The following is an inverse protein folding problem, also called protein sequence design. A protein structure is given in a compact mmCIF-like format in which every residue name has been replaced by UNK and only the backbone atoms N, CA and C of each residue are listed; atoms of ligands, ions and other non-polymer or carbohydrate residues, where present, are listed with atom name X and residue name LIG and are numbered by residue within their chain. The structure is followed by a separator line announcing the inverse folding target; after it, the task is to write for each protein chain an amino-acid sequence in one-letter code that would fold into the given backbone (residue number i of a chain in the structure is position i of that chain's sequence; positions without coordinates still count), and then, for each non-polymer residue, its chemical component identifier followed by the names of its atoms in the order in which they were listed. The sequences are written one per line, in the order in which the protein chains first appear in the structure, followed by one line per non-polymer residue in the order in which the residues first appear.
data_IF_527871165787
#
_entry.id   IF_527871165787
#
_cell.length_a   1.000
_cell.length_b   1.000
_cell.length_c   1.000
_cell.angle_alpha   90.00
_cell.angle_beta   90.00
_cell.angle_gamma   90.00
#
_symmetry.space_group_name_H-M   'P 1'
#
loop_
_entity.id
_entity.type
_entity.pdbx_description
1 polymer ?
#
# COMPACT_ATOMS: atom_id res chain seq x y z
N UNK A 1 6.25 18.73 -10.63
CA UNK A 1 5.62 17.25 -10.96
C UNK A 1 6.98 16.91 -11.04
N UNK A 2 7.59 16.36 -10.23
CA UNK A 2 9.37 15.87 -10.69
C UNK A 2 9.11 13.97 -10.56
N UNK A 3 9.50 14.07 -11.87
CA UNK A 3 9.36 12.30 -12.40
C UNK A 3 10.77 11.79 -11.82
N UNK A 4 10.87 11.28 -10.79
CA UNK A 4 12.02 10.30 -10.33
C UNK A 4 11.92 8.41 -11.24
N UNK A 5 12.31 8.25 -11.91
CA UNK A 5 12.26 6.57 -12.57
C UNK A 5 13.70 6.32 -11.84
N UNK A 6 13.46 5.38 -10.91
CA UNK A 6 14.37 4.36 -10.69
C UNK A 6 14.38 3.24 -12.07
N UNK A 7 15.47 2.67 -12.54
CA UNK A 7 15.48 1.36 -13.54
C UNK A 7 16.16 0.40 -12.82
N UNK A 8 15.20 -0.47 -12.43
CA UNK A 8 15.49 -1.91 -11.83
C UNK A 8 15.28 -2.74 -12.46
N UNK A 9 16.06 -4.26 -12.81
CA UNK A 9 15.46 -5.46 -13.18
C UNK A 9 14.82 -5.30 -14.19
N UNK A 10 15.53 -6.08 -15.54
CA UNK A 10 14.66 -6.37 -16.87
C UNK A 10 13.22 -5.83 -17.58
N UNK A 11 13.26 -4.38 -17.56
CA UNK A 11 12.74 -3.93 -18.34
C UNK A 11 11.11 -3.29 -17.18
N UNK A 12 11.57 -3.63 -16.36
CA UNK A 12 10.58 -2.97 -14.82
C UNK A 12 11.04 -1.20 -14.10
N UNK A 13 10.05 -0.42 -14.20
CA UNK A 13 9.84 0.56 -13.81
C UNK A 13 8.71 1.29 -13.30
N UNK A 14 9.29 2.04 -11.62
CA UNK A 14 8.54 2.31 -11.15
C UNK A 14 8.27 4.34 -10.92
N UNK A 15 7.07 4.84 -10.80
CA UNK A 15 6.44 6.30 -11.28
C UNK A 15 6.17 6.82 -9.61
N UNK A 16 6.92 7.50 -9.49
CA UNK A 16 6.51 8.35 -8.31
C UNK A 16 5.80 9.61 -8.26
N UNK A 17 4.34 10.00 -7.29
CA UNK A 17 3.69 10.80 -7.91
C UNK A 17 3.61 12.17 -6.75
N UNK A 18 4.28 12.21 -5.61
CA UNK A 18 4.57 13.39 -4.94
C UNK A 18 5.74 13.61 -3.70
N UNK A 19 5.67 15.10 -3.19
CA UNK A 19 6.87 15.61 -2.27
C UNK A 19 7.16 15.07 -1.18
N UNK A 20 8.48 14.27 -1.16
CA UNK A 20 8.68 13.87 0.45
C UNK A 20 8.42 14.00 1.75
N UNK A 21 8.52 15.67 1.37
CA UNK A 21 8.35 16.61 2.89
C UNK A 21 6.77 16.80 3.52
N UNK A 22 5.82 15.97 3.01
CA UNK A 22 4.49 16.47 3.21
C UNK A 22 3.95 15.28 3.25
N UNK A 23 3.03 15.51 4.83
CA UNK A 23 1.87 14.20 5.35
C UNK A 23 1.02 14.21 4.10
N UNK A 24 0.70 12.60 3.56
CA UNK A 24 -0.49 12.37 2.49
C UNK A 24 0.12 11.13 1.98
N UNK A 25 -0.42 10.83 0.97
CA UNK A 25 -0.78 9.54 0.25
C UNK A 25 0.43 9.43 -0.69
N UNK A 26 1.53 7.97 -1.04
CA UNK A 26 2.12 8.28 -1.91
C UNK A 26 1.76 6.84 -2.70
N UNK A 27 1.76 6.50 -4.15
CA UNK A 27 1.35 6.00 -4.80
C UNK A 27 2.86 5.36 -5.71
N UNK A 28 3.00 4.03 -5.65
CA UNK A 28 3.80 3.99 -6.80
C UNK A 28 3.64 2.92 -7.67
N UNK A 29 3.56 2.53 -9.20
CA UNK A 29 3.68 2.05 -9.91
C UNK A 29 4.70 1.35 -10.61
N UNK A 30 4.26 -0.58 -11.07
CA UNK A 30 5.44 -1.16 -11.73
C UNK A 30 4.53 -1.23 -13.01
N UNK A 31 5.04 -1.12 -14.01
CA UNK A 31 5.25 -1.66 -15.46
C UNK A 31 6.04 -2.12 -16.42
N UNK A 32 5.39 -3.30 -17.01
CA UNK A 32 6.74 -3.77 -18.03
C UNK A 32 6.50 -2.94 -19.13
N UNK A 33 7.92 -2.39 -19.35
CA UNK A 33 8.45 -1.64 -20.55
C UNK A 33 8.21 -2.33 -22.18
N UNK A 34 8.09 -3.24 -21.98
CA UNK A 34 8.42 -4.32 -23.13
C UNK A 34 6.98 -4.53 -23.28
N UNK A 35 5.50 -4.69 -22.68
CA UNK A 35 4.34 -4.86 -22.97
C UNK A 35 3.54 -3.62 -23.28
N UNK A 36 2.67 -3.37 -24.30
CA UNK A 36 1.93 -2.30 -24.24
C UNK A 36 0.56 -2.20 -23.41
N UNK A 37 0.13 -1.17 -22.76
CA UNK A 37 -1.19 -1.37 -21.79
C UNK A 37 -2.49 -1.65 -23.31
N UNK A 38 -3.53 -2.75 -22.45
CA UNK A 38 -4.15 -3.12 -23.35
C UNK A 38 -5.25 -1.68 -23.06
N UNK A 39 -5.88 -1.38 -24.12
CA UNK A 39 -7.21 -0.37 -23.85
C UNK A 39 -7.83 -0.31 -22.82
N UNK A 40 -8.45 -1.33 -22.59
CA UNK A 40 -9.31 -1.88 -21.48
C UNK A 40 -8.25 -1.35 -20.21
N UNK A 41 -7.39 -1.29 -20.14
CA UNK A 41 -6.25 -1.17 -18.76
C UNK A 41 -6.29 0.23 -18.50
N UNK A 42 -6.87 0.85 -19.86
CA UNK A 42 -6.72 2.32 -19.29
C UNK A 42 -8.45 3.14 -19.00
N UNK A 43 -8.86 2.38 -18.73
CA UNK A 43 -10.45 2.70 -18.68
C UNK A 43 -10.44 2.36 -17.55
N UNK A 44 -10.70 3.51 -16.55
CA UNK A 44 -11.39 3.48 -15.03
C UNK A 44 -13.07 2.83 -15.05
N UNK A 45 -13.37 1.97 -13.68
CA UNK A 45 -14.53 2.22 -13.54
C UNK A 45 -15.35 2.95 -13.29
N UNK A 46 -16.95 3.37 -13.95
CA UNK A 46 -17.15 4.32 -13.26
C UNK A 46 -17.57 4.66 -12.34
N UNK A 47 -17.87 3.53 -11.17
CA UNK A 47 -17.83 3.59 -9.80
C UNK A 47 -16.70 4.17 -9.21
N UNK A 48 -15.65 5.04 -9.81
CA UNK A 48 -14.86 5.44 -9.18
C UNK A 48 -15.07 7.24 -9.10
N UNK A 49 -15.38 7.78 -7.83
CA UNK A 49 -15.93 8.93 -7.71
C UNK A 49 -14.54 10.22 -7.49
N UNK A 50 -13.45 9.29 -7.73
CA UNK A 50 -12.17 10.55 -7.82
C UNK A 50 -12.05 10.26 -9.29
N UNK A 51 -12.54 10.34 -9.98
CA UNK A 51 -12.39 10.59 -11.58
C UNK A 51 -11.48 11.44 -11.84
N UNK A 52 -10.14 11.81 -11.50
CA UNK A 52 -9.53 13.06 -12.13
C UNK A 52 -9.78 12.85 -13.60
N UNK A 53 -10.45 13.78 -14.29
CA UNK A 53 -10.73 13.79 -15.94
C UNK A 53 -8.96 13.84 -16.35
N UNK A 54 -8.31 12.53 -16.44
CA UNK A 54 -6.96 12.41 -16.75
C UNK A 54 -7.60 12.08 -18.72
N UNK A 55 -7.80 12.74 -19.39
CA UNK A 55 -7.99 12.38 -20.63
C UNK A 55 -6.71 12.65 -21.41
N UNK A 56 -5.78 11.40 -21.30
CA UNK A 56 -4.91 10.89 -21.72
C UNK A 56 -5.06 11.42 -23.58
N UNK A 57 -3.95 12.03 -24.05
CA UNK A 57 -3.77 12.35 -25.36
C UNK A 57 -3.51 11.03 -25.85
N UNK A 58 -4.12 10.88 -27.52
CA UNK A 58 -3.95 10.05 -28.22
C UNK A 58 -2.09 9.17 -28.59
N UNK A 59 -1.20 9.89 -28.07
CA UNK A 59 0.24 9.21 -28.09
C UNK A 59 0.88 9.40 -26.39
N UNK A 60 0.19 9.37 -25.60
CA UNK A 60 -0.02 9.21 -24.22
C UNK A 60 -0.83 7.70 -24.44
N UNK A 61 -1.67 7.53 -25.06
CA UNK A 61 -2.85 5.97 -24.92
C UNK A 61 -1.92 5.27 -25.71
N UNK A 62 -0.78 5.07 -26.83
CA UNK A 62 -0.05 4.64 -27.73
C UNK A 62 0.88 4.21 -27.09
N UNK A 63 1.69 5.04 -26.14
CA UNK A 63 2.85 4.90 -25.51
C UNK A 63 2.41 4.43 -24.21
N UNK A 64 1.10 4.53 -23.59
CA UNK A 64 0.83 3.42 -22.69
C UNK A 64 1.61 2.18 -22.36
N UNK A 65 2.07 2.06 -21.27
CA UNK A 65 2.68 0.52 -20.57
C UNK A 65 1.78 -0.41 -19.70
N UNK A 66 1.61 -1.88 -20.04
CA UNK A 66 0.84 -2.15 -18.89
C UNK A 66 1.38 -2.22 -17.93
N UNK A 67 0.62 -1.48 -16.69
CA UNK A 67 0.81 -1.89 -15.16
C UNK A 67 0.64 -3.27 -14.76
N UNK A 68 1.99 -3.75 -13.90
CA UNK A 68 2.08 -4.73 -13.31
C UNK A 68 1.65 -4.86 -11.78
N UNK A 69 2.02 -3.93 -11.08
CA UNK A 69 2.00 -3.98 -9.64
C UNK A 69 1.65 -2.27 -9.46
N UNK A 70 1.24 -2.40 -8.20
CA UNK A 70 1.29 -1.16 -7.33
C UNK A 70 1.22 -1.04 -5.78
N UNK A 71 1.74 -0.30 -5.24
CA UNK A 71 2.29 -0.02 -4.13
C UNK A 71 1.22 1.71 -3.74
N UNK A 72 0.55 1.69 -2.38
CA UNK A 72 -0.19 2.92 -1.85
C UNK A 72 0.66 2.81 -0.43
N UNK A 73 1.17 3.81 0.07
CA UNK A 73 1.52 4.40 0.60
C UNK A 73 1.19 5.53 1.51
N UNK A 74 1.34 6.06 3.38
CA UNK A 74 0.29 6.92 3.91
C UNK A 74 1.52 7.08 4.27
N UNK A 75 2.22 8.51 4.51
CA UNK A 75 3.55 9.59 5.08
C UNK A 75 2.91 10.15 6.09
N UNK A 76 3.42 10.08 7.37
CA UNK A 76 3.57 10.70 8.67
C UNK A 76 4.43 11.24 8.91
N UNK A 77 5.12 11.81 8.46
CA UNK A 77 6.52 12.72 8.28
C UNK A 77 6.92 13.61 10.18
N UNK A 78 5.89 13.89 10.50
CA UNK A 78 6.24 14.24 11.71
C UNK A 78 5.56 13.03 13.08
N UNK A 79 6.06 13.32 14.12
CA UNK A 79 5.04 13.14 15.11
C UNK A 79 3.54 14.31 15.51
N UNK A 80 2.66 13.28 15.63
CA UNK A 80 1.33 14.25 16.30
C UNK A 80 0.70 14.00 17.74
N UNK A 81 0.25 15.06 17.91
CA UNK A 81 -0.37 14.94 19.33
C UNK A 81 -1.63 14.31 19.10
N UNK A 82 -2.47 13.77 20.37
CA UNK A 82 -3.86 13.12 20.91
C UNK A 82 -4.53 14.04 19.79
N UNK A 83 -4.96 15.60 20.67
CA UNK A 83 -5.58 16.59 20.21
C UNK A 83 -5.89 16.69 18.65
N UNK A 84 -4.67 16.45 17.80
CA UNK A 84 -4.70 16.20 16.11
C UNK A 84 -5.42 14.96 15.78
N UNK A 85 -5.18 13.81 16.35
CA UNK A 85 -5.65 13.22 15.54
C UNK A 85 -7.17 12.95 16.15
N UNK A 86 -7.75 12.95 17.25
CA UNK A 86 -9.02 13.57 17.37
C UNK A 86 -9.71 14.30 16.70
N UNK A 87 -8.94 15.15 16.48
CA UNK A 87 -9.83 16.65 15.28
C UNK A 87 -9.66 16.00 13.87
N UNK A 88 -8.89 15.43 13.76
CA UNK A 88 -8.43 14.60 12.40
C UNK A 88 -10.05 13.44 11.94
N UNK A 89 -9.74 12.59 13.47
CA UNK A 89 -10.92 11.43 13.08
C UNK A 89 -12.78 12.16 13.23
N UNK A 90 -12.73 13.03 13.95
CA UNK A 90 -13.81 13.56 13.79
C UNK A 90 -14.20 14.65 12.51
N UNK A 91 -13.61 14.79 12.04
CA UNK A 91 -13.65 15.49 10.49
C UNK A 91 -13.81 14.64 9.69
N UNK A 92 -12.93 13.32 9.46
CA UNK A 92 -13.37 12.43 8.59
C UNK A 92 -14.93 12.27 8.57
N UNK A 93 -15.46 11.79 7.11
CA UNK A 93 -16.62 11.73 7.05
C UNK A 93 -16.85 10.18 6.78
N UNK A 94 -17.77 9.93 7.30
CA UNK A 94 -18.27 8.31 7.01
C UNK A 94 -17.46 7.90 5.41
N UNK A 95 -17.21 6.80 5.30
CA UNK A 95 -16.71 6.29 3.92
C UNK A 95 -18.21 5.57 3.33
N UNK A 96 -18.51 6.01 2.19
CA UNK A 96 -19.58 5.31 0.91
C UNK A 96 -18.70 4.35 0.87
N UNK A 97 -19.67 3.26 1.32
CA UNK A 97 -19.46 2.13 0.85
C UNK A 97 -19.95 1.59 -0.98
N UNK A 98 -19.32 0.86 -2.25
CA UNK A 98 -19.30 0.47 -2.87
C UNK A 98 -20.56 -0.21 -3.57
N UNK A 99 -21.64 -0.35 -4.40
CA UNK A 99 -22.49 -0.70 -4.33
C UNK A 99 -22.52 -2.28 -3.90
N UNK A 100 -23.40 -3.14 -3.07
CA UNK A 100 -22.50 -4.74 -3.09
C UNK A 100 -21.65 -4.86 -1.97
N UNK A 101 -21.09 -3.83 -1.83
CA UNK A 101 -20.23 -4.28 -0.83
C UNK A 101 -20.49 -4.92 0.58
N UNK A 102 -20.09 -5.68 1.41
CA UNK A 102 -20.26 -5.97 2.64
C UNK A 102 -19.22 -4.74 4.11
N UNK A 103 -20.55 -3.64 3.42
CA UNK A 103 -19.79 -2.23 4.70
C UNK A 103 -19.74 -2.62 6.33
N UNK A 104 -19.93 -3.88 6.92
CA UNK A 104 -19.95 -4.11 7.95
C UNK A 104 -18.68 -4.49 8.09
N UNK A 105 -18.70 -5.50 7.48
CA UNK A 105 -16.72 -6.16 7.26
C UNK A 105 -16.04 -5.41 6.92
N UNK A 106 -15.99 -3.98 6.38
CA UNK A 106 -14.90 -3.19 5.67
C UNK A 106 -14.87 -2.26 7.18
N UNK A 107 -15.78 -1.63 7.23
CA UNK A 107 -15.97 -1.07 8.83
C UNK A 107 -15.27 -1.08 9.92
N UNK A 108 -15.28 -3.22 10.04
CA UNK A 108 -14.91 -3.67 11.51
C UNK A 108 -13.23 -3.71 10.97
N UNK A 109 -12.62 -3.88 9.45
CA UNK A 109 -11.55 -4.30 9.09
C UNK A 109 -10.88 -3.13 9.52
N UNK A 110 -11.25 -1.77 9.16
CA UNK A 110 -10.52 -0.80 9.19
C UNK A 110 -10.40 -0.36 10.57
N UNK A 111 -11.63 -0.34 11.67
CA UNK A 111 -11.22 -0.01 12.75
C UNK A 111 -10.24 -1.21 13.97
N UNK A 112 -10.49 -2.02 13.32
CA UNK A 112 -9.45 -3.08 13.39
C UNK A 112 -7.77 -2.67 13.09
N UNK A 113 -7.28 -2.16 12.11
CA UNK A 113 -6.31 -1.43 11.14
C UNK A 113 -6.16 -0.26 11.87
N UNK A 114 -7.19 0.33 12.39
CA UNK A 114 -6.41 1.30 13.19
C UNK A 114 -5.92 1.63 14.66
N UNK A 115 -6.96 0.60 15.42
CA UNK A 115 -6.69 0.41 16.91
C UNK A 115 -5.75 -0.71 16.64
N UNK A 116 -4.70 -1.18 15.80
CA UNK A 116 -3.39 -2.33 16.16
C UNK A 116 -2.50 -0.83 15.25
N UNK A 117 -2.69 -0.03 14.47
CA UNK A 117 -1.87 1.27 14.25
C UNK A 117 -1.51 1.99 15.49
N UNK A 118 -2.66 2.46 16.32
CA UNK A 118 -2.87 3.23 17.25
C UNK A 118 -1.59 2.75 18.19
N UNK A 119 -1.99 1.11 18.73
CA UNK A 119 -1.26 0.66 19.85
C UNK A 119 0.76 0.40 19.01
N UNK A 120 0.77 0.25 17.97
CA UNK A 120 1.74 -0.29 17.54
C UNK A 120 2.87 1.27 17.35
N UNK A 121 1.84 2.51 16.62
CA UNK A 121 2.95 3.49 16.09
C UNK A 121 2.74 4.50 17.19
N UNK A 122 1.23 4.71 17.40
CA UNK A 122 0.63 5.41 18.50
C UNK A 122 1.08 7.00 17.83
N UNK A 123 1.82 8.06 18.64
CA UNK A 123 2.26 9.27 17.66
C UNK A 123 3.48 9.58 16.83
N UNK A 124 4.37 8.69 17.08
CA UNK A 124 5.46 8.58 16.17
C UNK A 124 5.06 8.70 14.74
N UNK A 125 6.58 9.30 14.01
CA UNK A 125 6.13 9.52 12.69
C UNK A 125 6.46 8.06 12.34
N UNK A 126 5.40 7.96 10.52
CA UNK A 126 5.53 6.61 10.28
C UNK A 126 5.37 6.51 8.72
N UNK A 127 5.34 5.53 8.00
CA UNK A 127 5.16 5.56 6.84
C UNK A 127 4.52 3.89 6.44
N UNK A 128 3.07 4.29 6.14
CA UNK A 128 2.65 2.85 6.41
C UNK A 128 2.40 2.29 4.71
N UNK A 129 2.39 1.47 4.75
CA UNK A 129 2.08 0.64 2.97
C UNK A 129 0.66 -0.17 3.41
N UNK A 130 -0.79 0.84 2.62
CA UNK A 130 -1.69 0.44 2.52
C UNK A 130 -1.93 -1.00 1.84
N UNK A 131 -1.12 -0.37 0.09
CA UNK A 131 -1.80 -1.40 -0.49
C UNK A 131 -0.39 -1.96 -1.36
N UNK A 132 0.10 -3.37 -1.37
CA UNK A 132 0.79 -4.22 -2.85
C UNK A 132 0.25 -4.95 -3.38
N UNK A 133 0.05 -4.86 -4.52
CA UNK A 133 -1.09 -5.69 -5.20
C UNK A 133 0.00 -5.75 -6.80
N UNK A 134 0.37 -7.10 -6.80
CA UNK A 134 0.68 -7.73 -8.09
C UNK A 134 -0.11 -8.44 -8.83
N UNK A 135 -0.01 -8.18 -10.37
CA UNK A 135 -0.33 -8.82 -10.99
C UNK A 135 -0.01 -9.89 -11.25
N UNK A 136 -0.77 -11.62 -11.25
CA UNK A 136 -0.74 -12.45 -10.80
C UNK A 136 0.12 -13.37 -11.69
N UNK A 137 0.25 -12.94 -12.99
CA UNK A 137 1.01 -13.43 -13.99
C UNK A 137 2.49 -12.45 -14.04
N UNK A 138 2.47 -12.01 -12.94
CA UNK A 138 4.08 -10.88 -12.60
C UNK A 138 4.61 -10.99 -11.23
N UNK A 139 3.84 -11.81 -10.47
CA UNK A 139 4.29 -12.21 -9.09
C UNK A 139 5.43 -13.26 -9.37
N UNK A 140 6.47 -13.61 -8.40
CA UNK A 140 7.57 -14.24 -7.97
C UNK A 140 8.82 -13.52 -8.76
N UNK A 141 9.02 -12.06 -9.87
CA UNK A 141 9.56 -11.79 -10.53
C UNK A 141 9.91 -10.45 -10.18
N UNK A 142 10.02 -10.14 -8.79
CA UNK A 142 10.48 -8.94 -8.39
C UNK A 142 10.13 -7.88 -8.23
N UNK A 143 8.80 -7.86 -8.71
CA UNK A 143 7.93 -6.87 -8.78
C UNK A 143 7.47 -6.39 -7.33
N UNK A 144 7.20 -7.24 -6.59
CA UNK A 144 6.88 -6.84 -4.97
C UNK A 144 8.36 -6.01 -4.46
N UNK A 145 9.15 -6.57 -4.55
CA UNK A 145 10.66 -6.20 -3.73
C UNK A 145 10.99 -4.79 -4.72
N UNK A 146 10.83 -4.54 -6.13
CA UNK A 146 10.80 -2.72 -6.65
C UNK A 146 10.10 -2.09 -5.86
N UNK A 147 8.87 -2.23 -5.61
CA UNK A 147 7.67 -1.17 -5.14
C UNK A 147 8.14 -0.98 -3.29
N UNK A 148 8.68 -1.66 -3.30
CA UNK A 148 8.93 -2.30 -1.55
C UNK A 148 10.03 -0.62 -1.30
N UNK A 149 11.31 -1.43 -2.09
CA UNK A 149 12.58 -0.26 -2.60
C UNK A 149 12.30 0.96 -2.49
N UNK A 150 11.00 0.62 -3.71
CA UNK A 150 10.73 2.98 -3.54
C UNK A 150 9.99 3.05 -2.57
N UNK A 151 9.46 2.59 -1.88
CA UNK A 151 8.57 3.13 -0.78
C UNK A 151 9.22 3.27 0.31
N UNK A 152 10.53 2.48 1.01
CA UNK A 152 11.11 1.85 1.88
C UNK A 152 12.06 2.90 2.18
N UNK A 153 12.61 3.78 0.50
CA UNK A 153 13.76 4.54 0.79
C UNK A 153 13.14 6.08 0.86
N UNK A 154 11.59 6.45 0.89
CA UNK A 154 11.31 7.60 1.41
C UNK A 154 11.65 7.34 3.33
N UNK A 155 10.54 6.23 3.51
CA UNK A 155 11.18 5.95 5.25
C UNK A 155 12.67 6.37 5.94
N UNK A 156 13.36 5.46 4.86
CA UNK A 156 15.08 5.69 5.08
C UNK A 156 15.47 7.38 5.08
N UNK A 157 15.02 7.75 4.28
CA UNK A 157 15.60 9.35 3.78
C UNK A 157 14.29 10.35 4.96
N UNK A 158 13.27 9.65 5.68
CA UNK A 158 13.07 10.58 6.46
C UNK A 158 13.54 10.04 7.80
N UNK A 159 14.27 9.16 7.97
CA UNK A 159 14.54 8.46 9.48
C UNK A 159 13.52 7.98 10.14
N UNK A 160 12.17 7.30 9.68
CA UNK A 160 11.04 7.07 10.39
C UNK A 160 11.16 5.36 10.13
N UNK A 161 10.03 5.15 10.90
CA UNK A 161 9.39 4.05 11.06
C UNK A 161 8.70 3.17 9.61
N UNK A 162 8.43 2.02 9.31
CA UNK A 162 7.15 1.53 8.88
C UNK A 162 6.84 0.83 9.13
N UNK A 163 5.30 0.76 8.79
CA UNK A 163 4.59 0.01 8.96
C UNK A 163 3.41 -1.00 8.36
N UNK A 164 2.98 -1.88 8.72
CA UNK A 164 1.87 -2.72 7.40
C UNK A 164 1.59 -3.50 8.45
N UNK A 165 0.25 -4.51 7.89
CA UNK A 165 -0.66 -5.98 8.31
C UNK A 165 -0.51 -6.60 7.09
N UNK A 166 0.60 -7.62 7.26
CA UNK A 166 0.76 -8.61 6.01
C UNK A 166 -0.39 -9.65 6.13
N UNK A 167 -0.41 -10.01 4.71
CA UNK A 167 -1.18 -11.47 4.56
C UNK A 167 0.02 -12.24 5.13
N UNK A 168 -0.24 -13.47 5.27
CA UNK A 168 0.40 -14.76 5.34
C UNK A 168 1.25 -15.11 4.35
N UNK A 169 1.04 -14.99 2.93
CA UNK A 169 1.64 -14.83 1.43
C UNK A 169 2.64 -13.53 1.36
N UNK A 170 2.27 -12.29 2.11
CA UNK A 170 3.27 -10.87 1.84
C UNK A 170 4.27 -11.12 3.37
N UNK A 171 4.32 -11.76 4.47
CA UNK A 171 5.00 -11.75 5.32
C UNK A 171 6.48 -11.59 4.96
N UNK A 172 6.41 -13.22 4.46
CA UNK A 172 8.25 -13.18 4.23
C UNK A 172 9.24 -12.25 3.58
N UNK A 173 8.03 -12.17 2.28
CA UNK A 173 8.91 -10.62 1.72
C UNK A 173 8.79 -9.18 2.42
N UNK A 174 8.05 -9.24 3.68
CA UNK A 174 8.42 -7.86 4.40
C UNK A 174 9.44 -7.99 5.50
N UNK A 175 9.53 -9.48 5.86
CA UNK A 175 10.75 -9.64 6.94
C UNK A 175 12.10 -9.35 5.91
N UNK A 176 12.33 -9.50 4.67
CA UNK A 176 13.50 -9.73 4.57
C UNK A 176 13.77 -8.23 3.86
N UNK A 177 12.82 -7.37 4.29
CA UNK A 177 12.68 -5.65 4.13
C UNK A 177 13.13 -5.25 5.87
N UNK A 178 13.34 -6.28 6.68
CA UNK A 178 13.82 -5.27 8.29
C UNK A 178 12.32 -5.63 8.95
N UNK A 179 11.17 -5.69 8.37
CA UNK A 179 10.02 -5.86 8.98
C UNK A 179 9.91 -7.12 10.18
N UNK A 180 9.45 -6.46 11.65
CA UNK A 180 9.66 -7.52 12.43
C UNK A 180 7.72 -7.80 12.75
N UNK A 181 7.66 -9.02 13.13
CA UNK A 181 6.10 -9.11 13.93
C UNK A 181 5.88 -8.59 14.82
N UNK A 182 4.46 -8.31 15.44
CA UNK A 182 4.33 -7.72 16.07
C UNK A 182 3.10 -8.85 16.91
N UNK A 183 1.96 -8.67 16.74
CA UNK A 183 1.08 -9.35 16.57
C UNK A 183 0.22 -9.60 15.87
N UNK A 184 -0.87 -11.11 16.12
CA UNK A 184 -2.02 -11.32 14.75
C UNK A 184 -2.85 -10.00 15.17
N UNK A 185 -3.66 -9.08 13.91
CA UNK A 185 -4.67 -8.45 14.31
C UNK A 185 -5.52 -8.99 14.74
N UNK A 186 -6.71 -8.56 15.70
CA UNK A 186 -7.75 -8.71 16.44
C UNK A 186 -8.62 -9.06 15.01
N UNK A 187 -9.17 -9.78 14.51
CA UNK A 187 -10.43 -9.57 13.54
C UNK A 187 -10.91 -10.88 13.03
N UNK A 188 -11.86 -10.80 13.43
CA UNK A 188 -13.03 -11.79 13.04
C UNK A 188 -13.40 -11.99 11.46
N UNK A 189 -13.17 -12.75 10.13
CA UNK A 189 -13.71 -12.52 9.11
C UNK A 189 -14.88 -13.24 9.44
N UNK A 190 -15.20 -14.18 10.09
CA UNK A 190 -16.16 -15.23 10.18
C UNK A 190 -17.51 -14.39 10.48
N UNK A 191 -17.07 -13.56 11.55
CA UNK A 191 -18.38 -12.53 11.99
C UNK A 191 -19.16 -11.75 11.28
N UNK A 192 -18.58 -10.99 10.05
CA UNK A 192 -18.63 -10.56 9.40
C UNK A 192 -19.64 -11.06 8.13
N UNK A 193 -18.85 -11.62 7.89
CA UNK A 193 -19.32 -12.91 6.57
C UNK A 193 -19.05 -14.23 6.73
N UNK A 194 -19.82 -14.83 7.33
CA UNK A 194 -20.21 -16.12 7.81
C UNK A 194 -19.98 -17.32 6.46
N UNK A 195 -20.27 -16.84 5.24
CA UNK A 195 -20.00 -17.31 3.81
C UNK A 195 -18.12 -17.91 4.38
N UNK A 196 -17.59 -17.10 4.61
CA UNK A 196 -15.89 -17.04 4.55
C UNK A 196 -15.56 -18.42 5.75
N UNK A 197 -16.37 -19.15 6.62
CA UNK A 197 -15.83 -20.06 7.71
C UNK A 197 -15.58 -21.11 6.82
N UNK A 198 -15.31 -21.62 5.76
CA UNK A 198 -14.85 -22.72 4.97
C UNK A 198 -13.33 -22.45 3.97
N UNK A 199 -12.93 -21.12 4.22
CA UNK A 199 -11.93 -19.99 3.90
C UNK A 199 -10.75 -20.75 4.26
N UNK A 200 -9.51 -20.39 4.44
CA UNK A 200 -8.40 -20.16 4.99
C UNK A 200 -8.60 -18.94 5.87
N UNK A 201 -7.95 -19.25 7.22
CA UNK A 201 -7.92 -18.44 8.09
C UNK A 201 -7.54 -16.97 7.56
N UNK A 202 -8.58 -15.84 7.29
CA UNK A 202 -8.11 -14.59 6.70
C UNK A 202 -7.07 -13.87 7.96
N UNK A 203 -5.97 -14.29 8.57
CA UNK A 203 -4.65 -13.69 9.35
C UNK A 203 -4.00 -12.35 8.78
N UNK A 204 -4.13 -11.86 9.45
CA UNK A 204 -3.36 -10.73 9.37
C UNK A 204 -2.19 -10.40 10.43
N UNK A 205 -0.77 -9.99 9.95
CA UNK A 205 0.45 -10.07 10.47
C UNK A 205 0.83 -9.17 10.84
N UNK A 206 0.48 -7.54 12.15
CA UNK A 206 0.88 -6.39 12.17
C UNK A 206 2.52 -6.34 11.81
N UNK A 207 2.93 -5.83 11.17
CA UNK A 207 4.47 -5.71 11.16
C UNK A 207 5.13 -4.31 11.31
N UNK A 208 6.53 -3.84 12.12
CA UNK A 208 6.56 -2.93 12.06
C UNK A 208 8.25 -2.72 11.64
N UNK A 209 8.69 -2.42 10.78
CA UNK A 209 10.30 -1.83 10.20
C UNK A 209 10.33 -0.66 11.16
N UNK A 210 11.85 -1.12 12.16
CA UNK A 210 12.47 0.18 12.95
C UNK A 210 12.99 0.96 11.81
N UNK A 211 13.32 2.28 12.63
CA UNK A 211 14.17 3.65 11.38
C UNK A 211 15.48 3.13 11.10
N UNK A 212 15.87 2.96 10.06
CA UNK A 212 17.16 2.47 9.95
C UNK A 212 17.59 1.28 9.60
N UNK A 213 16.47 0.09 9.94
CA UNK A 213 16.55 -1.10 9.39
C UNK A 213 16.70 -1.59 7.79
N UNK A 214 17.59 -2.35 7.94
CA UNK A 214 18.53 -2.49 6.43
C UNK A 214 17.33 -3.91 5.89
N UNK A 215 17.49 -4.18 4.66
CA UNK A 215 17.27 -5.41 4.26
C UNK A 215 18.15 -6.17 4.63
N UNK A 216 17.60 -7.49 4.94
CA UNK A 216 18.17 -8.77 5.57
C UNK A 216 18.50 -9.51 4.30
N UNK A 217 19.87 -9.61 3.94
CA UNK A 217 20.85 -10.04 2.48
C UNK A 217 20.66 -11.97 3.21
N UNK A 218 19.15 -12.52 3.38
CA UNK A 218 18.98 -13.81 3.45
C UNK A 218 19.40 -14.49 2.04
N UNK A 219 20.58 -15.44 2.12
CA UNK A 219 21.02 -16.67 1.50
C UNK A 219 19.73 -17.06 1.03
N UNK A 220 19.32 -17.15 -0.27
CA UNK A 220 17.99 -17.80 -1.01
C UNK A 220 18.63 -19.32 -0.65
#
# INVERSE_FOLDING_TARGET
LIHNFSENLNGLKTKMSTSDSEAGQRAFVAYDTDTPADPSDLVFPEAWEHKAEVELSEEEKKNAKKVVGVSIWVLQPSARTQEQIDREAAEEEPHAHAPGANGALLDAMDAAMTASKKKWIGLEPYLYLRVLAIDPAYQRRGVGSLLLDEGLAVADRCGIQAYLEATKVGRPLYARYGFEDREYMDFDVVKYAPTAKDDPPHEFMVMVRPAGAKKVNGKA
#
